data_IF_301844815104
#
_entry.id   IF_301844815104
#
_cell.length_a   1.000
_cell.length_b   1.000
_cell.length_c   1.000
_cell.angle_alpha   90.00
_cell.angle_beta   90.00
_cell.angle_gamma   90.00
#
_symmetry.space_group_name_H-M   'P 1'
#
loop_
_entity.id
_entity.type
_entity.pdbx_description
1 polymer ?
#
# COMPACT_ATOMS: atom_id res chain seq x y z
N UNK A 1 3.45 13.14 -29.42
CA UNK A 1 3.79 13.87 -28.14
C UNK A 1 2.56 13.50 -26.83
N UNK A 2 2.89 12.55 -25.71
CA UNK A 2 1.70 12.23 -25.14
C UNK A 2 0.89 13.69 -23.97
N UNK A 3 -0.07 13.97 -24.37
CA UNK A 3 -1.08 15.28 -23.50
C UNK A 3 -0.37 15.16 -21.87
N UNK A 4 -0.52 16.08 -21.53
CA UNK A 4 -0.23 16.46 -19.92
C UNK A 4 -1.10 15.53 -18.86
N UNK A 5 -2.24 15.92 -19.16
CA UNK A 5 -4.00 15.15 -18.96
C UNK A 5 -3.83 13.87 -18.97
N UNK A 6 -3.41 12.76 -19.93
CA UNK A 6 -2.98 11.64 -19.97
C UNK A 6 -1.80 11.55 -18.88
N UNK A 7 -0.99 11.70 -18.70
CA UNK A 7 -0.02 11.72 -17.91
C UNK A 7 -0.57 11.74 -16.37
N UNK A 8 -1.39 12.60 -16.01
CA UNK A 8 -1.70 13.08 -14.78
C UNK A 8 -2.94 11.51 -14.62
N UNK A 9 -3.64 11.44 -15.03
CA UNK A 9 -4.86 9.83 -15.15
C UNK A 9 -3.81 8.88 -14.73
N UNK A 10 -2.73 8.83 -15.51
CA UNK A 10 -2.27 7.34 -15.87
C UNK A 10 -1.56 7.00 -14.26
N UNK A 11 -0.44 8.24 -13.70
CA UNK A 11 -0.29 8.44 -12.38
C UNK A 11 -1.52 7.74 -11.16
N UNK A 12 -2.21 8.57 -11.40
CA UNK A 12 -3.68 8.59 -10.83
C UNK A 12 -4.04 7.18 -10.30
N UNK A 13 -4.12 6.12 -11.69
CA UNK A 13 -4.47 4.86 -11.37
C UNK A 13 -3.07 3.55 -10.72
N UNK A 14 -2.12 4.23 -10.82
CA UNK A 14 -0.99 3.61 -10.46
C UNK A 14 -1.31 3.98 -8.82
N UNK A 15 -1.39 5.16 -8.21
CA UNK A 15 -2.26 5.48 -6.64
C UNK A 15 -2.99 4.72 -6.23
N UNK A 16 -4.33 4.32 -7.44
CA UNK A 16 -4.98 3.91 -6.53
C UNK A 16 -4.90 2.35 -6.65
N UNK A 17 -4.36 1.39 -7.88
CA UNK A 17 -3.67 0.09 -7.76
C UNK A 17 -3.04 -0.11 -6.84
N UNK A 18 -1.77 0.55 -5.77
CA UNK A 18 -1.23 0.61 -4.69
C UNK A 18 -1.75 0.57 -3.42
N UNK A 19 -2.89 2.14 -3.56
CA UNK A 19 -3.81 1.58 -2.24
C UNK A 19 -4.72 0.27 -2.08
N UNK A 20 -5.18 -0.02 -2.81
CA UNK A 20 -5.67 -1.40 -3.00
C UNK A 20 -4.62 -2.66 -2.45
N UNK A 21 -3.64 -2.65 -3.37
CA UNK A 21 -2.66 -3.45 -3.03
C UNK A 21 -2.34 -3.16 -1.59
N UNK A 22 -2.24 -2.19 -0.80
CA UNK A 22 -1.78 -2.14 0.34
C UNK A 22 -3.27 -2.85 0.88
N UNK A 23 -4.73 -2.48 1.05
CA UNK A 23 -5.28 -2.87 1.52
C UNK A 23 -5.47 -4.50 1.51
N UNK A 24 -4.89 -5.17 0.55
CA UNK A 24 -5.28 -6.62 -0.08
C UNK A 24 -4.13 -7.32 0.90
N UNK A 25 -2.65 -6.54 0.64
CA UNK A 25 -2.04 -7.30 1.32
C UNK A 25 -2.20 -6.51 3.28
N UNK A 26 -2.90 -5.98 3.65
CA UNK A 26 -3.45 -5.73 5.35
C UNK A 26 -3.89 -6.85 5.20
N UNK A 27 -5.02 -7.51 4.86
CA UNK A 27 -6.00 -8.29 5.56
C UNK A 27 -5.37 -9.41 4.89
N UNK A 28 -4.29 -9.90 3.81
CA UNK A 28 -4.13 -11.50 3.71
C UNK A 28 -3.06 -11.71 5.01
N UNK A 29 -2.51 -10.37 5.70
CA UNK A 29 -1.41 -10.22 6.09
C UNK A 29 -2.01 -10.62 8.12
N UNK A 30 -3.20 -10.05 8.00
CA UNK A 30 -3.89 -10.59 9.43
C UNK A 30 -4.64 -11.68 9.28
N UNK A 31 -5.86 -12.11 8.24
CA UNK A 31 -5.84 -13.47 7.86
C UNK A 31 -5.26 -14.96 7.94
N UNK A 32 -3.86 -14.72 7.68
CA UNK A 32 -3.00 -15.65 7.29
C UNK A 32 -2.18 -15.74 8.74
N UNK A 33 -1.75 -14.89 9.24
CA UNK A 33 -1.47 -14.84 10.40
C UNK A 33 -1.39 -14.74 11.76
N UNK A 34 -2.99 -14.42 11.67
CA UNK A 34 -3.87 -14.70 13.16
C UNK A 34 -4.07 -16.11 13.11
N UNK A 35 -3.87 -16.77 14.95
CA UNK A 35 -4.51 -17.93 14.92
C UNK A 35 -6.02 -17.24 15.55
N UNK A 36 -6.28 -16.23 15.26
CA UNK A 36 -7.72 -15.68 15.73
C UNK A 36 -8.54 -15.32 15.09
N UNK A 37 -9.49 -15.26 14.99
CA UNK A 37 -10.94 -14.66 13.87
C UNK A 37 -10.52 -13.00 13.94
N UNK A 38 -10.82 -12.75 12.55
CA UNK A 38 -10.17 -11.24 12.02
C UNK A 38 -10.58 -10.45 12.87
N UNK A 39 -11.74 -10.47 13.11
CA UNK A 39 -12.37 -9.20 14.29
C UNK A 39 -11.18 -9.35 15.40
N UNK A 40 -11.29 -10.17 16.29
CA UNK A 40 -10.44 -10.78 17.27
C UNK A 40 -8.87 -10.59 17.08
N UNK A 41 -8.18 -10.72 16.01
CA UNK A 41 -6.96 -10.06 15.49
C UNK A 41 -6.81 -8.92 15.21
N UNK A 42 -8.44 -7.96 14.43
CA UNK A 42 -8.07 -6.49 14.46
C UNK A 42 -8.13 -5.46 15.76
N UNK A 43 -8.94 -6.56 16.53
CA UNK A 43 -8.99 -5.79 18.16
C UNK A 43 -7.29 -5.98 18.69
N UNK A 44 -7.14 -6.59 18.68
CA UNK A 44 -5.29 -7.03 19.46
C UNK A 44 -4.27 -6.31 18.48
N UNK A 45 -4.80 -5.98 17.09
CA UNK A 45 -3.68 -4.87 16.29
C UNK A 45 -3.98 -3.48 17.30
N UNK A 46 -5.12 -3.32 17.48
CA UNK A 46 -5.59 -1.56 17.79
C UNK A 46 -4.93 -1.70 19.14
N UNK A 47 -5.17 -3.04 19.89
CA UNK A 47 -4.91 -2.65 21.34
C UNK A 47 -3.33 -2.51 21.68
N UNK A 48 -2.86 -3.41 20.68
CA UNK A 48 -1.27 -3.59 20.67
C UNK A 48 -0.60 -2.06 20.03
N UNK A 49 -1.13 -1.54 19.45
CA UNK A 49 -0.36 -0.21 18.38
C UNK A 49 0.34 -0.55 17.41
N UNK A 50 -0.33 -1.90 16.84
CA UNK A 50 0.37 -2.59 15.70
C UNK A 50 -0.26 -2.39 14.56
N UNK A 51 -1.19 -0.83 14.22
CA UNK A 51 -1.74 -0.53 13.01
C UNK A 51 -0.38 -0.10 11.82
N UNK A 52 0.57 0.39 12.45
CA UNK A 52 1.46 0.85 11.72
C UNK A 52 2.53 -0.19 10.92
N UNK A 53 2.89 -1.63 11.82
CA UNK A 53 3.51 -2.55 11.64
C UNK A 53 2.70 -3.08 10.56
N UNK A 54 1.53 -3.74 10.54
CA UNK A 54 0.46 -3.95 9.44
C UNK A 54 0.59 -3.53 8.36
N UNK A 55 0.41 -1.91 8.11
CA UNK A 55 0.43 -1.34 7.29
C UNK A 55 1.88 -1.13 6.34
N UNK A 56 2.64 -1.49 7.07
CA UNK A 56 4.17 -0.97 6.42
C UNK A 56 3.96 -2.50 5.75
N UNK A 57 3.43 -4.27 6.26
CA UNK A 57 3.59 -5.14 5.51
C UNK A 57 2.57 -5.02 4.78
N UNK A 58 1.26 -4.92 4.82
CA UNK A 58 0.44 -4.81 3.58
C UNK A 58 1.12 -3.47 2.22
N UNK A 59 1.92 -2.51 2.73
CA UNK A 59 2.62 -1.92 1.78
C UNK A 59 3.58 -2.85 0.83
N UNK A 60 3.79 -3.47 1.46
CA UNK A 60 4.75 -4.73 0.09
C UNK A 60 4.27 -5.15 -0.57
N UNK A 61 2.70 -5.11 -0.53
CA UNK A 61 2.25 -5.44 -1.66
C UNK A 61 2.43 -4.64 -3.09
N UNK A 62 2.43 -3.44 -2.64
CA UNK A 62 2.84 -2.53 -3.58
C UNK A 62 3.76 -3.10 -4.50
N UNK A 63 5.06 -3.62 -4.39
CA UNK A 63 6.52 -3.62 -5.21
C UNK A 63 5.42 -4.74 -6.07
N UNK A 64 4.73 -5.57 -5.79
CA UNK A 64 3.83 -6.67 -7.00
C UNK A 64 3.18 -5.76 -7.91
N UNK A 65 2.41 -4.54 -7.77
CA UNK A 65 1.45 -4.12 -8.72
C UNK A 65 2.93 -3.32 -9.33
N UNK A 66 3.70 -2.54 -8.75
CA UNK A 66 5.02 -1.88 -9.57
C UNK A 66 5.46 -2.78 -10.04
N UNK A 67 6.20 -3.81 -10.28
CA UNK A 67 6.59 -4.58 -11.45
C UNK A 67 6.00 -4.97 -12.05
N UNK A 68 4.62 -5.50 -12.17
CA UNK A 68 3.67 -5.72 -13.33
C UNK A 68 3.67 -4.47 -14.28
N UNK A 69 3.35 -3.13 -13.71
CA UNK A 69 3.54 -2.09 -14.09
C UNK A 69 4.58 -1.91 -15.45
N UNK A 70 5.94 -2.19 -14.38
CA UNK A 70 7.34 -1.80 -14.76
C UNK A 70 7.35 -3.13 -16.27
N UNK A 71 7.00 -4.48 -15.87
CA UNK A 71 7.25 -5.27 -16.80
C UNK A 71 6.41 -4.80 -18.45
N UNK A 72 5.18 -4.11 -17.79
CA UNK A 72 4.00 -3.91 -18.98
C UNK A 72 4.88 -2.59 -19.52
N UNK A 73 5.55 -2.53 -19.46
CA UNK A 73 6.16 -0.52 -19.48
C UNK A 73 5.26 0.29 -19.39
N UNK A 74 4.04 0.37 -18.53
CA UNK A 74 3.45 1.12 -18.13
C UNK A 74 4.54 2.40 -16.99
N UNK A 75 4.91 2.90 -17.34
CA UNK A 75 5.96 3.56 -16.39
C UNK A 75 5.02 5.17 -15.66
N UNK A 76 4.41 5.46 -15.91
CA UNK A 76 3.91 6.76 -15.33
C UNK A 76 2.97 5.80 -14.28
N UNK A 77 2.13 4.71 -14.71
CA UNK A 77 1.39 4.29 -13.30
C UNK A 77 2.18 3.26 -12.73
N UNK A 78 3.10 2.81 -12.40
CA UNK A 78 4.71 2.54 -11.71
C UNK A 78 4.88 4.09 -10.99
N UNK A 79 5.04 5.02 -11.49
CA UNK A 79 5.40 6.03 -10.94
C UNK A 79 4.34 6.66 -9.86
N UNK A 80 3.31 6.41 -10.18
CA UNK A 80 1.75 6.52 -9.40
C UNK A 80 2.16 5.63 -8.16
N UNK A 81 2.36 4.00 -8.45
CA UNK A 81 2.52 3.47 -7.54
C UNK A 81 3.88 3.72 -6.30
N UNK A 82 4.77 4.07 -6.76
CA UNK A 82 6.04 4.59 -6.03
C UNK A 82 5.62 5.93 -4.91
N UNK A 83 4.98 6.70 -6.02
CA UNK A 83 4.54 8.09 -4.77
C UNK A 83 3.43 7.79 -3.99
N UNK A 84 2.17 6.62 -4.06
CA UNK A 84 1.80 6.22 -3.51
C UNK A 84 2.62 5.68 -1.75
N UNK A 85 3.70 4.70 -2.30
CA UNK A 85 4.22 3.75 -0.89
C UNK A 85 5.10 4.85 -0.32
N UNK A 86 5.79 6.26 -1.17
CA UNK A 86 6.36 7.02 -0.27
C UNK A 86 5.54 7.81 0.42
N UNK A 87 4.09 8.16 0.38
CA UNK A 87 2.97 8.71 1.28
C UNK A 87 3.40 7.57 2.20
N UNK A 88 2.84 6.40 2.15
CA UNK A 88 2.06 5.59 3.41
C UNK A 88 3.69 5.23 4.41
N UNK A 89 4.39 5.43 3.28
CA UNK A 89 6.23 5.44 4.00
C UNK A 89 6.10 6.14 5.39
N UNK A 90 5.66 7.63 4.52
CA UNK A 90 5.50 9.02 5.45
C UNK A 90 4.86 8.80 6.63
N UNK A 91 3.61 8.20 6.58
CA UNK A 91 2.40 7.88 6.86
C UNK A 91 2.79 7.37 8.08
N UNK A 92 3.68 6.17 8.04
CA UNK A 92 3.97 5.12 8.81
C UNK A 92 4.77 5.44 9.69
N UNK A 93 6.26 6.36 9.23
CA UNK A 93 7.34 7.24 10.23
C UNK A 93 6.46 7.94 11.16
N UNK A 94 5.37 8.91 10.94
CA UNK A 94 5.17 9.62 11.38
C UNK A 94 3.70 8.89 12.77
N UNK A 95 3.30 8.08 12.39
CA UNK A 95 2.02 7.61 13.33
C UNK A 95 3.41 6.42 14.18
N UNK A 96 4.53 6.20 13.61
CA UNK A 96 5.25 5.43 14.41
C UNK A 96 6.39 6.24 15.26
N UNK A 97 6.62 7.51 14.80
CA UNK A 97 7.31 8.03 15.62
C UNK A 97 6.57 9.48 16.38
N UNK A 98 5.21 9.31 16.31
CA UNK A 98 5.15 10.96 17.22
C UNK A 98 3.30 10.13 17.84
N UNK A 99 3.25 8.93 17.59
CA UNK A 99 2.19 8.31 18.82
C UNK A 99 2.44 6.86 19.06
#
# INVERSE_FOLDING_TARGET
>A
MISKGKIYKEIGIGIIAAAIATLIGCFLFVEFYSKYSFEKSLALIIEGNLESKVLVLGAIANFFVFFVFLKKNQIYRARGVLIASFIIAILVAVLTLFF
#
